data_IF_569253498637
#
_entry.id   IF_569253498637
#
_cell.length_a   1.000
_cell.length_b   1.000
_cell.length_c   1.000
_cell.angle_alpha   90.00
_cell.angle_beta   90.00
_cell.angle_gamma   90.00
#
_symmetry.space_group_name_H-M   'P 1'
#
loop_
_entity.id
_entity.type
_entity.pdbx_description
1 polymer ?
#
# COMPACT_ATOMS: atom_id res chain seq x y z
N UNK A 1 35.30 -19.22 17.99
CA UNK A 1 34.44 -19.23 16.65
C UNK A 1 33.33 -19.51 16.48
N UNK A 2 32.20 -19.26 15.84
CA UNK A 2 30.89 -19.63 15.79
C UNK A 2 30.89 -20.38 14.39
N UNK A 3 30.30 -21.15 13.52
CA UNK A 3 30.58 -21.39 12.35
C UNK A 3 29.67 -20.60 11.72
N UNK A 4 29.67 -19.74 10.78
CA UNK A 4 29.01 -19.19 9.66
C UNK A 4 28.22 -20.18 9.52
N UNK A 5 26.56 -19.60 9.08
CA UNK A 5 25.65 -20.70 8.74
C UNK A 5 26.22 -20.20 6.62
N UNK A 6 25.60 -21.59 6.36
CA UNK A 6 26.11 -22.42 5.11
C UNK A 6 25.02 -21.01 3.94
N UNK A 7 25.64 -20.68 3.03
CA UNK A 7 24.77 -20.17 1.55
C UNK A 7 23.23 -20.77 1.49
N UNK A 8 22.44 -20.24 2.35
CA UNK A 8 20.72 -20.44 2.11
C UNK A 8 20.78 -20.45 0.59
N UNK A 9 20.69 -21.84 -0.33
CA UNK A 9 20.47 -22.06 -1.58
C UNK A 9 19.17 -21.35 -2.05
N UNK A 10 19.47 -20.79 -3.36
CA UNK A 10 18.15 -19.92 -3.29
C UNK A 10 16.94 -20.89 -4.21
N UNK A 11 16.02 -21.64 -3.44
CA UNK A 11 14.96 -22.63 -3.69
C UNK A 11 14.34 -21.59 -5.28
N UNK A 12 14.00 -22.21 -6.29
CA UNK A 12 12.87 -21.15 -7.04
C UNK A 12 11.76 -21.19 -5.68
N UNK A 13 11.49 -19.67 -5.65
CA UNK A 13 10.06 -19.18 -5.09
C UNK A 13 9.23 -19.37 -5.67
N UNK A 14 8.41 -20.84 -4.55
CA UNK A 14 7.21 -21.11 -4.99
C UNK A 14 5.94 -20.51 -5.29
N UNK A 15 5.40 -19.81 -6.16
CA UNK A 15 4.87 -18.78 -6.49
C UNK A 15 2.77 -20.08 -6.17
N UNK A 16 2.58 -19.98 -4.65
CA UNK A 16 1.27 -20.46 -4.70
C UNK A 16 -0.11 -19.44 -5.12
N UNK A 17 -0.84 -19.78 -6.11
CA UNK A 17 -1.53 -19.44 -6.92
C UNK A 17 -2.83 -20.01 -5.85
N UNK A 18 -3.55 -19.09 -5.65
CA UNK A 18 -4.77 -19.24 -4.27
C UNK A 18 -6.25 -19.37 -4.73
N UNK A 19 -5.97 -19.73 -6.38
CA UNK A 19 -7.33 -19.48 -7.29
C UNK A 19 -8.55 -20.02 -7.21
N UNK A 20 -8.48 -21.40 -6.38
CA UNK A 20 -10.15 -21.91 -5.65
C UNK A 20 -10.28 -20.88 -4.46
N UNK A 21 -9.31 -20.56 -3.60
CA UNK A 21 -9.83 -18.95 -2.82
C UNK A 21 -10.39 -18.17 -3.44
N UNK A 22 -10.15 -17.49 -4.25
CA UNK A 22 -10.17 -16.14 -4.70
C UNK A 22 -11.57 -16.65 -5.48
N UNK A 23 -11.68 -17.48 -6.25
CA UNK A 23 -12.69 -18.14 -6.72
C UNK A 23 -14.06 -18.28 -6.08
N UNK A 24 -13.91 -19.02 -5.11
CA UNK A 24 -15.33 -19.22 -4.47
C UNK A 24 -14.98 -17.69 -3.48
N UNK A 25 -14.41 -16.93 -3.01
CA UNK A 25 -14.78 -15.64 -2.52
C UNK A 25 -15.68 -14.83 -3.59
N UNK A 26 -15.21 -15.12 -4.70
CA UNK A 26 -15.64 -14.43 -5.66
C UNK A 26 -17.06 -14.71 -6.09
N UNK A 27 -17.29 -15.96 -5.86
CA UNK A 27 -18.90 -16.58 -6.05
C UNK A 27 -20.01 -15.90 -4.77
N UNK A 28 -19.56 -15.52 -3.33
CA UNK A 28 -20.39 -15.14 -2.83
C UNK A 28 -20.33 -13.52 -2.99
N UNK A 29 -19.08 -12.97 -3.22
CA UNK A 29 -19.06 -11.41 -3.86
C UNK A 29 -20.22 -10.59 -4.69
N UNK A 30 -19.71 -11.91 -6.06
CA UNK A 30 -21.15 -11.55 -7.14
C UNK A 30 -22.09 -12.18 -6.87
N UNK A 31 -22.88 -13.13 -5.91
CA UNK A 31 -24.17 -12.97 -6.21
C UNK A 31 -24.78 -12.67 -4.70
N UNK A 32 -23.91 -11.49 -3.83
CA UNK A 32 -24.56 -9.96 -3.58
C UNK A 32 -24.48 -9.12 -4.07
N UNK A 33 -23.95 -8.81 -5.00
CA UNK A 33 -23.98 -7.58 -5.84
C UNK A 33 -25.27 -7.54 -6.51
N UNK A 34 -25.57 -9.03 -6.89
CA UNK A 34 -27.01 -9.43 -7.51
C UNK A 34 -28.57 -9.12 -6.86
N UNK A 35 -27.95 -9.14 -5.53
CA UNK A 35 -28.85 -8.61 -4.55
C UNK A 35 -29.49 -7.54 -3.92
N UNK A 36 -27.61 -6.70 -4.49
CA UNK A 36 -28.28 -5.42 -3.55
C UNK A 36 -27.98 -4.22 -4.69
N UNK A 37 -28.92 -3.65 -4.92
CA UNK A 37 -28.72 -2.53 -6.24
C UNK A 37 -27.75 -1.38 -6.11
N UNK A 38 -27.99 -0.66 -5.06
CA UNK A 38 -26.49 -0.03 -4.47
C UNK A 38 -25.31 -0.59 -5.14
N UNK A 39 -24.83 -2.01 -4.49
CA UNK A 39 -23.65 -2.48 -4.74
C UNK A 39 -23.29 -3.06 -6.10
N UNK A 40 -24.58 -3.14 -6.52
CA UNK A 40 -24.19 -3.58 -8.44
C UNK A 40 -23.87 -2.28 -8.84
N UNK A 41 -24.55 -1.57 -8.82
CA UNK A 41 -24.38 -0.04 -9.96
C UNK A 41 -22.99 0.66 -9.19
N UNK A 42 -22.72 0.33 -7.94
CA UNK A 42 -21.07 0.82 -7.54
C UNK A 42 -20.13 0.14 -8.01
N UNK A 43 -19.97 -1.00 -8.44
CA UNK A 43 -19.15 -2.14 -8.69
C UNK A 43 -18.86 -1.90 -10.03
N UNK A 44 -20.26 -1.36 -11.08
CA UNK A 44 -20.32 -1.23 -12.21
C UNK A 44 -19.49 0.53 -12.40
N UNK A 45 -19.65 1.25 -11.30
CA UNK A 45 -18.97 2.42 -11.96
C UNK A 45 -17.32 2.08 -11.26
N UNK A 46 -17.65 1.26 -10.74
CA UNK A 46 -15.51 1.40 -10.41
C UNK A 46 -14.90 0.78 -11.30
N UNK A 47 -15.64 -0.21 -12.33
CA UNK A 47 -15.10 -1.03 -13.58
C UNK A 47 -14.46 0.20 -14.86
N UNK A 48 -15.73 1.11 -15.47
CA UNK A 48 -15.94 2.03 -15.87
C UNK A 48 -15.59 3.07 -15.66
N UNK A 49 -15.27 3.97 -14.73
CA UNK A 49 -14.69 5.11 -14.32
C UNK A 49 -13.60 4.90 -13.66
N UNK A 50 -13.18 4.08 -12.97
CA UNK A 50 -11.89 3.84 -12.37
C UNK A 50 -10.72 2.91 -12.41
N UNK A 51 -11.55 2.15 -13.97
CA UNK A 51 -10.43 0.29 -13.99
C UNK A 51 -10.50 -0.30 -13.03
N UNK A 52 -11.02 -0.39 -11.66
CA UNK A 52 -10.46 -1.57 -10.43
C UNK A 52 -11.94 -2.35 -10.67
N UNK A 53 -11.83 -3.34 -10.12
CA UNK A 53 -12.45 -4.18 -9.66
C UNK A 53 -12.72 -4.23 -8.73
N UNK A 54 -14.38 -4.16 -7.87
CA UNK A 54 -14.93 -4.22 -6.44
C UNK A 54 -14.52 -5.48 -6.00
N UNK A 55 -13.75 -6.83 -6.23
CA UNK A 55 -13.48 -7.52 -4.99
C UNK A 55 -12.39 -7.15 -4.88
N UNK A 56 -11.48 -5.70 -5.42
CA UNK A 56 -10.20 -5.55 -4.23
C UNK A 56 -10.76 -4.77 -3.43
N UNK A 57 -11.62 -4.43 -3.38
CA UNK A 57 -12.48 -3.09 -2.11
C UNK A 57 -13.01 -3.74 -1.14
N UNK A 58 -13.26 -5.06 -1.19
CA UNK A 58 -14.25 -5.29 -0.53
C UNK A 58 -13.06 -6.18 1.14
N UNK A 59 -13.45 -5.54 1.88
CA UNK A 59 -12.94 -5.57 3.07
C UNK A 59 -13.41 -6.64 3.89
N UNK A 60 -14.49 -7.04 3.88
CA UNK A 60 -14.74 -8.17 4.50
C UNK A 60 -16.61 -8.31 4.36
N UNK A 61 -16.95 -9.59 4.17
CA UNK A 61 -18.31 -10.42 4.36
C UNK A 61 -19.07 -11.34 5.31
N UNK A 62 -20.15 -11.25 5.52
CA UNK A 62 -20.55 -12.52 6.07
C UNK A 62 -20.99 -13.53 6.02
N UNK A 63 -20.83 -14.57 6.50
CA UNK A 63 -21.48 -16.00 6.00
C UNK A 63 -21.75 -16.78 7.16
N UNK A 64 -22.79 -17.98 7.04
CA UNK A 64 -23.17 -18.94 7.97
C UNK A 64 -22.12 -20.20 8.68
N UNK A 65 -21.85 -20.23 9.68
CA UNK A 65 -20.86 -21.28 10.04
C UNK A 65 -20.70 -22.81 9.26
N UNK A 66 -21.73 -22.54 8.86
CA UNK A 66 -22.08 -24.01 7.92
C UNK A 66 -20.62 -23.65 6.51
N UNK A 67 -20.74 -22.54 6.40
CA UNK A 67 -19.17 -22.69 5.20
C UNK A 67 -17.74 -23.09 5.70
N UNK A 68 -17.79 -23.20 7.27
CA UNK A 68 -16.19 -23.21 7.82
C UNK A 68 -15.96 -24.27 7.27
N UNK A 69 -16.08 -25.24 6.72
CA UNK A 69 -15.35 -26.38 5.89
C UNK A 69 -14.79 -26.09 4.95
N UNK A 70 -15.99 -25.65 4.00
CA UNK A 70 -15.72 -24.97 2.36
C UNK A 70 -14.53 -23.84 2.72
N UNK A 71 -14.12 -23.06 3.38
CA UNK A 71 -13.33 -22.21 3.25
C UNK A 71 -12.08 -22.54 3.96
N UNK A 72 -11.65 -23.15 4.65
CA UNK A 72 -10.75 -24.58 5.10
C UNK A 72 -10.09 -25.06 4.18
N UNK A 73 -10.99 -25.87 2.89
CA UNK A 73 -10.76 -26.67 2.06
C UNK A 73 -10.30 -25.57 0.80
N UNK A 74 -10.16 -24.43 1.01
CA UNK A 74 -9.64 -23.33 0.18
C UNK A 74 -8.77 -22.83 0.61
N UNK A 75 -8.35 -23.23 1.86
CA UNK A 75 -7.07 -22.27 2.22
C UNK A 75 -6.52 -21.38 3.51
N UNK A 76 -8.01 -20.85 3.43
CA UNK A 76 -8.26 -20.20 4.63
C UNK A 76 -8.36 -20.78 5.88
N UNK A 77 -7.81 -19.86 7.06
CA UNK A 77 -7.57 -20.03 8.62
C UNK A 77 -8.38 -19.08 9.40
N UNK A 78 -8.96 -19.57 10.59
CA UNK A 78 -8.98 -18.65 11.56
C UNK A 78 -8.06 -17.35 11.74
N UNK A 79 -8.51 -16.15 12.05
CA UNK A 79 -7.73 -14.95 12.20
C UNK A 79 -7.83 -14.76 14.10
N UNK A 80 -6.84 -14.71 14.61
CA UNK A 80 -6.98 -14.23 16.05
C UNK A 80 -6.79 -12.64 15.86
N UNK A 81 -8.51 -11.96 15.96
CA UNK A 81 -8.78 -10.66 16.06
C UNK A 81 -10.00 -10.34 16.96
N UNK A 82 -9.74 -9.12 17.08
CA UNK A 82 -11.15 -8.33 18.23
C UNK A 82 -12.72 -8.54 17.32
N UNK A 83 -13.08 -9.81 17.50
CA UNK A 83 -14.67 -9.69 16.52
C UNK A 83 -16.12 -9.44 17.48
N UNK A 84 -17.11 -9.56 17.01
CA UNK A 84 -18.66 -9.94 17.87
C UNK A 84 -18.18 -11.18 18.06
N UNK A 85 -19.44 -11.31 19.31
CA UNK A 85 -19.98 -12.56 19.92
C UNK A 85 -19.84 -13.58 19.17
N UNK A 86 -19.79 -14.30 19.19
CA UNK A 86 -20.40 -15.95 18.05
C UNK A 86 -20.24 -15.74 16.85
N UNK A 87 -18.84 -15.02 16.39
CA UNK A 87 -18.02 -14.21 15.37
C UNK A 87 -16.92 -15.35 14.88
N UNK A 88 -16.72 -15.69 14.17
CA UNK A 88 -14.99 -16.62 13.85
C UNK A 88 -14.86 -15.62 12.37
N UNK A 89 -13.82 -15.51 12.41
CA UNK A 89 -13.21 -14.41 11.18
C UNK A 89 -11.87 -15.20 10.78
N UNK A 90 -12.04 -15.60 9.57
CA UNK A 90 -11.17 -16.32 9.05
C UNK A 90 -10.72 -15.27 7.73
N UNK A 91 -8.88 -15.76 7.14
CA UNK A 91 -8.46 -14.78 6.40
C UNK A 91 -7.37 -15.78 5.54
N UNK A 92 -6.52 -15.51 4.25
CA UNK A 92 -5.74 -16.42 3.70
C UNK A 92 -5.14 -15.76 3.82
N UNK A 93 -3.74 -16.91 4.34
CA UNK A 93 -2.52 -16.20 4.80
C UNK A 93 -1.32 -15.54 3.51
N UNK A 94 -1.27 -16.46 2.68
CA UNK A 94 -0.69 -16.08 1.05
C UNK A 94 -1.20 -15.31 0.06
N UNK A 95 -2.04 -15.04 0.49
CA UNK A 95 -2.96 -14.05 -0.28
C UNK A 95 -3.57 -12.64 -0.24
N UNK A 96 -3.72 -11.65 -1.33
CA UNK A 96 -4.42 -10.34 -0.73
C UNK A 96 -5.91 -10.61 -0.79
N UNK A 97 -6.86 -11.19 0.24
CA UNK A 97 -8.23 -11.38 -0.39
C UNK A 97 -9.07 -11.25 1.31
N UNK A 98 -10.33 -10.80 1.00
CA UNK A 98 -11.37 -10.42 2.02
C UNK A 98 -11.56 -11.25 3.28
N UNK A 99 -11.84 -10.81 4.02
CA UNK A 99 -11.76 -11.56 5.58
C UNK A 99 -13.56 -12.06 5.67
N UNK A 100 -13.78 -13.14 5.83
CA UNK A 100 -15.02 -13.92 6.12
C UNK A 100 -15.15 -13.90 7.19
N UNK A 101 -16.36 -13.22 7.85
CA UNK A 101 -17.06 -13.45 8.95
C UNK A 101 -17.80 -14.56 9.69
N UNK A 102 -17.41 -15.49 10.06
CA UNK A 102 -18.32 -16.86 10.01
C UNK A 102 -19.54 -16.50 11.67
N UNK A 103 -20.76 -16.19 11.40
CA UNK A 103 -21.92 -16.28 12.51
C UNK A 103 -23.20 -17.11 12.39
N UNK A 104 -24.14 -16.92 13.10
CA UNK A 104 -25.43 -16.99 13.10
C UNK A 104 -26.31 -16.29 12.30
N UNK A 105 -26.66 -16.46 11.20
CA UNK A 105 -27.63 -15.87 10.47
C UNK A 105 -26.86 -15.06 9.31
N UNK A 106 -25.19 -15.22 9.27
CA UNK A 106 -24.00 -14.19 8.25
C UNK A 106 -24.81 -14.84 7.10
N UNK A 107 -25.36 -15.34 6.46
CA UNK A 107 -25.95 -15.71 5.35
C UNK A 107 -27.84 -16.17 5.38
N UNK A 108 -28.14 -14.55 4.19
CA UNK A 108 -29.37 -15.42 3.84
C UNK A 108 -29.85 -16.05 2.47
N UNK A 109 -30.38 -17.17 2.00
CA UNK A 109 -30.84 -18.03 1.59
C UNK A 109 -28.92 -18.06 0.79
N UNK A 110 -28.00 -18.32 1.15
CA UNK A 110 -27.31 -18.93 0.84
C UNK A 110 -25.72 -17.85 0.59
N UNK A 111 -26.14 -16.63 0.59
CA UNK A 111 -25.38 -15.38 0.56
C UNK A 111 -24.92 -14.54 0.92
N UNK A 112 -24.09 -13.53 1.30
CA UNK A 112 -23.80 -12.95 2.10
C UNK A 112 -25.08 -12.12 2.85
N UNK A 113 -25.03 -12.21 4.38
CA UNK A 113 -26.34 -11.19 4.57
C UNK A 113 -25.78 -9.41 4.52
N UNK A 114 -24.30 -9.88 4.83
CA UNK A 114 -23.27 -8.05 5.43
C UNK A 114 -22.30 -8.29 4.36
N UNK A 115 -21.76 -7.53 3.37
CA UNK A 115 -20.70 -7.06 2.51
C UNK A 115 -20.13 -5.47 2.81
N UNK A 116 -19.03 -5.44 3.44
CA UNK A 116 -18.26 -4.22 3.18
C UNK A 116 -17.33 -4.09 2.45
N UNK A 117 -16.87 -2.52 1.84
CA UNK A 117 -16.11 -2.36 0.99
C UNK A 117 -15.04 -1.32 1.91
N UNK A 118 -13.81 -1.19 1.65
CA UNK A 118 -12.93 -0.22 2.64
C UNK A 118 -12.65 0.92 1.81
N UNK A 119 -12.97 2.01 1.95
CA UNK A 119 -12.84 3.26 1.59
C UNK A 119 -11.44 4.16 2.32
N UNK A 120 -10.79 5.20 2.00
CA UNK A 120 -9.69 6.01 2.41
C UNK A 120 -10.89 6.98 3.68
N UNK A 121 -11.78 7.45 3.28
CA UNK A 121 -12.73 7.96 4.49
C UNK A 121 -13.86 8.06 4.39
N UNK A 122 -14.56 7.55 5.23
CA UNK A 122 -16.39 7.80 5.16
C UNK A 122 -16.56 8.54 4.95
N UNK A 123 -16.41 9.48 5.14
CA UNK A 123 -16.95 11.20 4.96
C UNK A 123 -16.90 11.54 3.46
N UNK A 124 -16.23 11.56 2.49
CA UNK A 124 -15.91 11.71 1.36
C UNK A 124 -16.74 10.71 0.74
N UNK A 125 -17.19 9.09 1.71
CA UNK A 125 -17.50 8.29 0.60
C UNK A 125 -19.62 8.64 0.73
N UNK A 126 -19.28 8.81 1.33
CA UNK A 126 -20.89 9.18 1.73
C UNK A 126 -21.27 11.06 1.42
N UNK A 127 -20.73 11.51 1.24
CA UNK A 127 -20.37 12.93 0.59
C UNK A 127 -20.93 12.69 -1.06
N UNK A 128 -19.73 11.98 -1.48
CA UNK A 128 -19.94 11.53 -3.05
C UNK A 128 -20.51 10.28 -3.45
N UNK A 129 -21.25 9.66 -2.60
CA UNK A 129 -22.82 9.04 -2.85
C UNK A 129 -23.62 9.73 -2.89
N UNK A 130 -23.89 10.79 -2.27
CA UNK A 130 -24.92 11.86 -1.75
C UNK A 130 -25.81 10.69 -0.71
N UNK A 131 -25.16 10.41 0.33
CA UNK A 131 -25.89 9.23 1.40
C UNK A 131 -25.78 10.46 2.49
N UNK A 132 -27.08 10.35 3.38
CA UNK A 132 -27.18 10.62 4.72
C UNK A 132 -27.68 9.66 5.75
N UNK A 133 -26.50 9.15 6.04
CA UNK A 133 -26.54 8.00 7.22
C UNK A 133 -25.53 8.27 7.88
N UNK A 134 -25.49 7.82 9.02
CA UNK A 134 -24.81 8.11 10.61
C UNK A 134 -23.20 7.35 10.04
N UNK A 135 -22.20 7.42 10.61
CA UNK A 135 -20.97 7.15 10.74
C UNK A 135 -21.19 6.58 12.40
N UNK A 136 -20.75 5.24 12.45
CA UNK A 136 -20.71 4.12 13.63
C UNK A 136 -19.10 4.23 13.73
N UNK A 137 -18.62 4.13 14.94
CA UNK A 137 -17.50 4.66 15.51
C UNK A 137 -16.80 5.75 15.24
N UNK A 138 -16.40 6.07 16.85
CA UNK A 138 -15.80 7.61 16.72
C UNK A 138 -14.68 7.82 15.73
N UNK A 139 -14.06 9.07 15.00
CA UNK A 139 -13.45 9.68 14.74
C UNK A 139 -11.91 9.08 15.41
N UNK A 140 -10.96 8.37 14.39
CA UNK A 140 -9.76 8.47 15.21
C UNK A 140 -9.67 6.85 15.96
N UNK A 141 -11.02 5.97 15.71
CA UNK A 141 -10.98 4.37 15.85
C UNK A 141 -10.52 3.86 14.91
N UNK A 142 -10.23 2.72 15.67
CA UNK A 142 -9.72 1.63 14.42
C UNK A 142 -10.56 1.05 13.51
N UNK A 143 -11.95 1.08 13.57
CA UNK A 143 -12.84 0.76 12.34
C UNK A 143 -13.84 1.99 12.73
N UNK A 144 -14.19 2.30 11.50
CA UNK A 144 -15.76 3.02 11.42
C UNK A 144 -16.71 2.53 10.18
N UNK A 145 -17.81 2.78 10.35
CA UNK A 145 -18.27 1.98 9.61
C UNK A 145 -19.91 2.94 8.80
N UNK A 146 -20.06 2.73 7.74
CA UNK A 146 -21.42 2.91 7.36
C UNK A 146 -22.42 2.23 6.69
N UNK A 147 -23.94 2.28 6.66
CA UNK A 147 -24.61 1.22 5.99
C UNK A 147 -25.41 2.26 5.05
N UNK A 148 -24.69 1.40 3.77
CA UNK A 148 -25.35 2.39 2.81
C UNK A 148 -26.86 1.96 3.03
N UNK A 149 -28.32 2.29 2.62
CA UNK A 149 -29.46 2.59 2.36
C UNK A 149 -29.86 1.78 1.34
N UNK A 150 -30.29 0.84 1.39
CA UNK A 150 -31.03 0.29 -0.20
C UNK A 150 -32.50 -0.71 0.49
N UNK A 151 -33.26 -1.15 -0.73
CA UNK A 151 -34.45 -1.97 -0.32
C UNK A 151 -34.16 -3.27 -0.20
N UNK A 152 -32.64 -4.21 0.04
CA UNK A 152 -32.53 -5.16 0.24
C UNK A 152 -32.42 -5.40 1.73
N UNK A 153 -32.75 -6.89 1.74
CA UNK A 153 -32.60 -7.49 3.20
C UNK A 153 -31.09 -7.73 3.35
N UNK A 154 -29.70 -8.00 2.04
CA UNK A 154 -28.76 -7.77 1.95
C UNK A 154 -28.18 -6.74 2.38
N UNK A 155 -27.30 -6.26 3.18
CA UNK A 155 -26.47 -5.05 3.79
C UNK A 155 -24.89 -4.52 3.10
N UNK A 156 -25.36 -4.02 2.87
CA UNK A 156 -24.16 -3.11 2.47
C UNK A 156 -23.21 -2.16 2.80
N UNK A 157 -22.25 -2.25 3.33
CA UNK A 157 -21.65 -1.18 4.38
C UNK A 157 -19.96 -0.85 3.51
N UNK A 158 -19.92 0.62 3.91
CA UNK A 158 -18.73 1.27 3.82
C UNK A 158 -17.66 1.28 5.32
N UNK A 159 -16.33 0.80 4.98
CA UNK A 159 -15.56 0.68 6.16
C UNK A 159 -14.27 2.04 6.24
N UNK A 160 -13.61 2.36 7.23
CA UNK A 160 -13.17 3.19 7.44
C UNK A 160 -12.04 2.29 8.41
N UNK A 161 -10.59 2.00 7.93
CA UNK A 161 -9.42 1.81 9.24
C UNK A 161 -8.80 2.38 9.49
N UNK A 162 -8.18 2.43 10.46
CA UNK A 162 -6.99 3.57 11.17
C UNK A 162 -6.19 2.31 12.10
N UNK A 163 -5.42 1.65 11.63
CA UNK A 163 -4.36 0.68 12.24
C UNK A 163 -5.10 -0.36 13.18
N UNK A 164 -5.89 -1.20 12.83
CA UNK A 164 -6.55 -2.35 13.50
C UNK A 164 -7.00 -2.94 12.50
N UNK A 165 -6.94 -4.41 12.82
CA UNK A 165 -7.89 -5.76 12.02
C UNK A 165 -9.14 -5.87 12.74
N UNK A 166 -9.37 -5.26 13.61
CA UNK A 166 -10.87 -5.91 14.61
C UNK A 166 -12.03 -5.43 13.87
N UNK A 167 -13.15 -5.98 14.42
CA UNK A 167 -14.51 -5.88 13.73
C UNK A 167 -15.36 -5.40 15.02
N UNK A 168 -14.63 -4.55 16.04
CA UNK A 168 -15.52 -4.31 17.13
C UNK A 168 -15.12 -2.87 17.18
N UNK A 169 -16.57 -1.82 17.72
CA UNK A 169 -16.30 -0.73 17.69
C UNK A 169 -15.71 -0.06 18.78
N UNK A 170 -14.80 0.92 18.40
CA UNK A 170 -13.94 1.48 20.38
C UNK A 170 -14.70 2.12 20.89
N UNK A 171 -14.82 2.44 21.58
CA UNK A 171 -15.67 4.00 22.95
C UNK A 171 -14.66 5.02 22.62
N UNK A 172 -15.72 6.03 22.14
CA UNK A 172 -14.54 7.61 22.10
C UNK A 172 -13.87 7.51 23.09
N UNK A 173 -12.24 8.22 22.17
CA UNK A 173 -11.74 8.57 23.40
C UNK A 173 -11.11 9.96 22.77
N UNK A 174 -11.34 10.80 23.63
CA UNK A 174 -10.98 12.33 22.74
C UNK A 174 -9.60 12.37 22.68
N UNK A 175 -8.47 11.88 23.51
CA UNK A 175 -7.36 12.45 23.18
C UNK A 175 -6.73 11.41 22.07
N UNK A 176 -7.11 10.54 21.53
CA UNK A 176 -7.56 9.46 20.50
C UNK A 176 -7.17 10.79 18.93
N UNK A 177 -8.47 11.13 19.04
CA UNK A 177 -8.62 12.40 17.59
C UNK A 177 -7.70 13.40 18.13
N UNK A 178 -6.90 14.20 19.26
CA UNK A 178 -5.81 14.83 18.67
C UNK A 178 -5.06 13.92 18.66
N UNK A 179 -4.67 12.76 19.03
CA UNK A 179 -3.13 12.16 18.54
C UNK A 179 -3.14 12.02 17.21
N UNK A 180 -4.53 11.36 16.41
CA UNK A 180 -4.16 11.49 15.06
C UNK A 180 -4.14 12.81 14.26
N UNK A 181 -5.29 14.18 14.91
CA UNK A 181 -4.84 14.94 13.79
C UNK A 181 -3.23 15.32 14.06
N UNK A 182 -2.74 15.18 15.30
CA UNK A 182 -1.31 16.19 15.19
C UNK A 182 -0.18 15.05 14.76
N UNK A 183 -0.30 13.83 14.49
CA UNK A 183 0.71 13.27 13.92
C UNK A 183 0.12 13.44 12.23
N UNK A 184 -1.09 13.15 11.97
CA UNK A 184 -0.85 13.89 10.31
C UNK A 184 -0.16 15.38 10.44
N UNK A 185 -0.60 16.57 11.26
CA UNK A 185 -0.20 17.56 10.95
C UNK A 185 1.90 17.63 11.03
N UNK A 186 2.13 16.45 11.94
CA UNK A 186 3.78 16.22 12.10
C UNK A 186 3.94 15.85 10.81
N UNK A 187 3.57 14.76 10.24
CA UNK A 187 3.81 14.32 8.97
C UNK A 187 4.13 15.00 7.60
N UNK A 188 2.44 15.71 7.95
CA UNK A 188 2.07 16.51 6.65
C UNK A 188 3.18 17.65 6.60
N UNK A 189 3.63 18.06 7.88
CA UNK A 189 4.37 19.83 7.53
C UNK A 189 6.04 19.29 7.53
N UNK A 190 6.37 18.27 7.75
CA UNK A 190 7.74 17.82 8.42
C UNK A 190 8.37 18.23 6.89
N UNK A 191 9.75 18.75 7.40
CA UNK A 191 10.93 19.53 6.84
C UNK A 191 11.48 18.19 6.35
N UNK A 192 11.59 18.44 4.55
CA UNK A 192 12.23 17.00 3.35
C UNK A 192 13.47 18.00 3.19
N UNK A 193 13.64 18.72 2.88
CA UNK A 193 14.81 19.53 2.36
C UNK A 193 15.93 19.88 3.07
N UNK A 194 16.93 19.56 3.34
CA UNK A 194 18.31 20.04 4.41
C UNK A 194 19.26 20.23 3.43
N UNK A 195 20.50 20.62 4.22
CA UNK A 195 21.92 21.46 3.29
C UNK A 195 22.37 19.83 3.70
N UNK A 196 22.38 18.95 4.75
CA UNK A 196 23.14 17.81 4.68
C UNK A 196 21.40 17.14 4.59
N UNK A 197 21.71 15.83 4.16
CA UNK A 197 20.16 14.93 4.05
C UNK A 197 20.71 13.79 5.09
N UNK A 198 21.56 13.85 6.03
CA UNK A 198 21.69 13.07 7.02
C UNK A 198 20.95 13.37 8.46
N UNK A 199 21.04 15.29 8.25
CA UNK A 199 19.96 15.87 9.38
C UNK A 199 18.63 15.74 9.27
N UNK A 200 18.59 15.55 7.79
CA UNK A 200 17.30 15.55 7.47
C UNK A 200 16.65 13.49 8.23
N UNK A 201 17.50 12.40 7.29
CA UNK A 201 17.40 11.50 7.88
C UNK A 201 17.39 11.43 9.97
N UNK A 202 18.01 11.87 10.69
CA UNK A 202 17.95 11.91 11.69
C UNK A 202 16.56 12.70 12.43
N UNK A 203 16.09 13.53 11.63
CA UNK A 203 14.92 14.57 11.68
C UNK A 203 13.58 13.64 11.36
N UNK A 204 13.48 12.88 10.40
CA UNK A 204 12.46 11.95 9.83
C UNK A 204 12.71 10.98 11.00
N UNK A 205 13.16 10.22 11.33
CA UNK A 205 13.31 8.78 12.82
C UNK A 205 13.12 9.57 14.36
N UNK A 206 13.25 10.65 14.69
CA UNK A 206 12.74 11.77 15.69
C UNK A 206 11.39 11.58 15.57
N UNK A 207 11.05 12.09 14.37
CA UNK A 207 9.55 12.79 14.51
C UNK A 207 9.28 11.46 14.39
N UNK A 208 9.53 10.16 13.67
CA UNK A 208 8.83 8.83 13.90
C UNK A 208 8.67 8.51 15.32
N UNK A 209 9.53 8.29 16.37
CA UNK A 209 9.08 8.09 17.58
C UNK A 209 8.52 8.92 18.49
N UNK A 210 8.12 10.41 18.19
CA UNK A 210 7.02 11.15 18.67
C UNK A 210 5.87 10.45 18.37
N UNK A 211 5.76 10.59 16.58
CA UNK A 211 4.22 9.76 16.50
C UNK A 211 3.72 8.43 17.17
N UNK A 212 5.04 7.61 17.24
CA UNK A 212 4.51 6.24 17.88
C UNK A 212 4.24 6.36 19.13
N UNK A 213 4.76 7.23 19.80
CA UNK A 213 4.58 7.69 20.90
C UNK A 213 3.12 8.43 21.34
N UNK A 214 2.84 9.24 20.38
CA UNK A 214 1.38 9.66 20.26
C UNK A 214 0.26 8.74 20.63
N UNK A 215 0.32 8.18 19.05
CA UNK A 215 -0.81 7.36 18.70
C UNK A 215 -0.56 5.88 18.57
N UNK A 216 0.45 5.28 19.13
CA UNK A 216 0.72 3.90 18.60
C UNK A 216 1.51 3.57 17.35
N UNK A 217 2.24 2.11 17.33
CA UNK A 217 2.91 2.26 16.07
C UNK A 217 2.44 1.94 14.78
N UNK A 218 0.84 1.52 14.89
CA UNK A 218 -0.06 0.76 13.93
C UNK A 218 -0.39 1.82 13.44
N UNK A 219 -1.17 2.47 14.09
CA UNK A 219 -2.00 3.91 13.48
C UNK A 219 -0.60 5.16 13.39
N UNK A 220 -0.07 5.28 13.90
CA UNK A 220 1.60 6.18 13.15
C UNK A 220 1.68 5.66 11.73
N UNK A 221 1.93 4.56 11.66
CA UNK A 221 2.45 4.24 10.48
C UNK A 221 1.34 4.16 9.30
N UNK A 222 0.53 4.05 9.43
CA UNK A 222 -1.13 4.12 8.49
C UNK A 222 -1.49 5.30 7.74
N UNK A 223 -0.73 6.34 9.21
CA UNK A 223 -0.87 7.97 9.04
C UNK A 223 0.19 8.52 7.93
N UNK A 224 1.61 8.33 8.62
CA UNK A 224 2.49 8.36 7.49
C UNK A 224 2.61 8.20 6.40
N UNK A 225 2.02 7.05 5.93
CA UNK A 225 1.72 6.31 4.66
C UNK A 225 0.57 6.85 3.95
N UNK A 226 -0.79 7.43 4.46
CA UNK A 226 -1.46 8.50 4.27
C UNK A 226 -0.68 9.94 3.21
N UNK A 227 -0.31 10.43 4.57
CA UNK A 227 0.54 11.43 4.20
C UNK A 227 1.35 11.73 3.27
N UNK A 228 2.27 10.43 3.19
CA UNK A 228 2.93 10.14 2.02
C UNK A 228 2.65 10.00 0.29
N UNK A 229 1.66 9.68 0.51
CA UNK A 229 0.79 9.47 -0.34
C UNK A 229 0.27 10.71 -1.21
N UNK A 230 -0.24 11.43 -0.17
CA UNK A 230 -0.91 12.93 -0.57
C UNK A 230 0.97 13.62 -0.86
N UNK A 231 1.82 13.62 -0.24
CA UNK A 231 3.07 14.12 -0.57
C UNK A 231 3.76 13.86 -2.32
N UNK A 232 3.42 12.42 -2.79
CA UNK A 232 3.69 12.11 -3.74
C UNK A 232 2.79 12.39 -4.78
N UNK A 233 1.04 12.03 -4.86
CA UNK A 233 0.26 12.68 -5.37
C UNK A 233 0.55 14.41 -5.83
N UNK A 234 0.60 14.74 -4.98
CA UNK A 234 1.73 16.11 -5.30
C UNK A 234 2.39 16.86 -6.36
N UNK A 235 3.38 15.42 -7.01
CA UNK A 235 4.24 15.38 -8.16
C UNK A 235 4.06 14.42 -9.02
N UNK A 236 3.10 13.93 -8.82
CA UNK A 236 2.84 12.94 -10.24
C UNK A 236 1.38 12.58 -10.69
N UNK A 237 1.45 13.20 -12.04
CA UNK A 237 0.00 14.00 -12.59
C UNK A 237 -0.67 12.29 -12.95
N UNK A 238 0.03 10.99 -13.26
CA UNK A 238 -0.87 10.22 -13.10
C UNK A 238 -1.42 9.21 -12.15
N UNK A 239 -0.34 9.75 -10.72
CA UNK A 239 -1.24 9.07 -9.66
C UNK A 239 -2.28 10.63 -9.23
N UNK A 240 -2.38 11.65 -9.55
CA UNK A 240 -3.34 12.83 -9.22
C UNK A 240 -4.78 12.06 -10.02
N UNK A 241 -3.98 12.11 -11.30
CA UNK A 241 -5.35 11.46 -12.21
C UNK A 241 -6.21 10.47 -11.91
N UNK A 242 -5.65 9.11 -11.10
CA UNK A 242 -5.98 8.25 -11.21
C UNK A 242 -6.77 8.60 -9.87
N UNK A 243 -5.63 9.34 -8.85
CA UNK A 243 -6.91 9.44 -7.59
C UNK A 243 -8.06 10.25 -7.51
N UNK A 244 -8.19 10.79 -8.36
CA UNK A 244 -9.54 11.78 -9.12
C UNK A 244 -10.76 10.91 -9.58
N UNK A 245 -10.19 10.23 -10.19
CA UNK A 245 -11.15 9.06 -10.51
C UNK A 245 -12.01 8.10 -9.80
N UNK A 246 -10.68 7.86 -8.70
CA UNK A 246 -11.23 6.74 -7.23
C UNK A 246 -12.47 7.62 -6.50
N UNK A 247 -11.61 8.71 -6.78
CA UNK A 247 -12.61 10.12 -5.45
C UNK A 247 -13.81 10.56 -5.92
N UNK A 248 -14.12 10.21 -7.25
CA UNK A 248 -15.17 10.81 -8.02
C UNK A 248 -16.48 9.56 -7.48
N UNK A 249 -15.75 8.37 -7.21
CA UNK A 249 -16.28 7.57 -6.29
C UNK A 249 -16.66 7.92 -4.44
N UNK A 250 -16.02 8.82 -4.48
CA UNK A 250 -15.69 8.61 -2.97
C UNK A 250 -14.47 6.98 -2.03
N UNK A 251 -13.83 6.85 -3.21
CA UNK A 251 -12.88 5.39 -2.87
C UNK A 251 -11.60 5.83 -2.17
N UNK A 252 -10.54 6.34 -2.59
CA UNK A 252 -9.32 6.98 -2.05
C UNK A 252 -8.68 6.51 -2.93
N UNK A 253 -7.76 5.57 -1.62
CA UNK A 253 -6.52 4.75 -2.17
C UNK A 253 -6.46 3.30 -1.65
N UNK A 254 -7.59 2.59 -0.95
CA UNK A 254 -7.82 1.49 0.11
C UNK A 254 -7.50 0.76 -1.23
N UNK A 255 -7.28 0.48 -2.43
CA UNK A 255 -7.06 -0.97 -3.09
C UNK A 255 -5.59 -0.77 -3.49
N UNK A 256 -4.48 0.50 -2.65
CA UNK A 256 -3.50 -0.03 -2.87
C UNK A 256 -2.66 -1.73 -2.58
N UNK A 257 -1.56 -1.85 -3.22
CA UNK A 257 -0.64 -3.24 -3.46
C UNK A 257 0.21 -2.61 -2.61
N UNK A 258 0.74 -1.80 -3.32
CA UNK A 258 2.17 -1.68 -1.97
C UNK A 258 3.15 -0.45 -2.61
N UNK A 259 4.20 0.02 -1.41
CA UNK A 259 4.53 1.36 -1.89
C UNK A 259 6.10 1.38 -2.22
N UNK A 260 6.15 1.97 -3.04
CA UNK A 260 7.92 1.94 -3.43
C UNK A 260 8.78 3.03 -2.94
N UNK A 261 9.76 2.56 -1.97
CA UNK A 261 10.73 3.74 -1.43
C UNK A 261 12.36 3.43 -2.21
N UNK A 262 12.45 4.09 -2.73
CA UNK A 262 14.25 4.30 -3.41
C UNK A 262 14.94 5.35 -2.12
N UNK A 263 16.09 4.37 -1.89
CA UNK A 263 17.21 4.98 -0.77
C UNK A 263 18.56 4.73 -1.46
N UNK A 264 19.50 5.98 -0.99
CA UNK A 264 20.87 5.63 -1.34
C UNK A 264 21.46 4.55 -0.49
N UNK A 265 22.70 4.27 -0.95
CA UNK A 265 23.25 3.06 -0.05
C UNK A 265 23.66 3.68 1.04
N UNK A 266 23.73 4.79 1.32
CA UNK A 266 24.17 5.86 2.72
C UNK A 266 23.10 5.64 3.86
N UNK A 267 22.06 5.46 3.16
CA UNK A 267 20.56 5.60 4.45
C UNK A 267 20.04 4.77 4.34
N UNK A 268 20.31 3.52 3.80
CA UNK A 268 19.40 2.39 3.45
C UNK A 268 18.79 1.24 4.60
N UNK A 269 20.00 1.40 5.40
CA UNK A 269 19.97 0.86 6.83
C UNK A 269 19.42 1.56 7.96
N UNK A 270 18.88 3.04 7.24
CA UNK A 270 17.96 3.75 8.64
C UNK A 270 17.05 4.13 7.94
N UNK A 271 16.32 3.81 6.56
CA UNK A 271 15.26 3.03 5.93
C UNK A 271 14.65 2.15 6.61
N UNK A 272 15.63 1.04 6.84
CA UNK A 272 15.20 -0.49 7.78
C UNK A 272 14.71 -0.12 9.07
N UNK A 273 15.64 0.56 9.14
CA UNK A 273 15.70 1.19 10.95
C UNK A 273 14.05 1.46 11.21
N UNK A 274 13.68 2.68 10.23
CA UNK A 274 12.66 3.37 10.70
C UNK A 274 11.10 2.48 10.12
N UNK A 275 11.36 1.48 8.90
CA UNK A 275 10.01 0.44 8.82
C UNK A 275 9.86 -0.57 9.57
N UNK A 276 11.11 -0.83 10.76
CA UNK A 276 11.14 -1.35 11.42
C UNK A 276 10.52 -1.34 12.93
N UNK A 277 10.24 -0.06 13.25
CA UNK A 277 10.22 0.64 14.28
C UNK A 277 8.81 0.62 14.14
N UNK A 278 7.87 1.34 13.00
CA UNK A 278 6.47 0.89 12.31
C UNK A 278 5.96 -0.20 12.78
N UNK A 279 7.02 -1.32 13.66
CA UNK A 279 6.50 -2.93 13.38
C UNK A 279 6.39 -3.54 12.33
N UNK A 280 6.86 -2.97 10.93
CA UNK A 280 7.29 -4.07 9.83
C UNK A 280 8.07 -5.33 9.80
N UNK A 281 7.76 -6.15 8.86
CA UNK A 281 8.29 -7.64 9.21
C UNK A 281 8.88 -7.57 7.51
N UNK A 282 10.65 -8.09 7.79
CA UNK A 282 10.72 -8.70 6.62
C UNK A 282 10.17 -9.89 6.00
N UNK A 283 10.14 -9.64 4.51
CA UNK A 283 9.49 -10.93 3.83
C UNK A 283 10.51 -11.62 3.16
N UNK A 284 10.65 -10.81 1.89
CA UNK A 284 12.14 -11.32 0.95
C UNK A 284 12.66 -10.40 0.46
N UNK A 285 14.20 -11.01 -0.28
CA UNK A 285 15.11 -9.92 -0.48
C UNK A 285 14.76 -10.22 -1.94
N UNK A 286 14.77 -8.95 -3.24
CA UNK A 286 14.71 -9.27 -4.23
C UNK A 286 16.26 -8.89 -4.91
N UNK A 287 16.86 -9.03 -6.13
CA UNK A 287 17.81 -9.19 -6.52
C UNK A 287 16.86 -8.70 -8.27
N UNK A 288 17.61 -8.00 -9.11
CA UNK A 288 17.28 -7.59 -10.10
C UNK A 288 17.61 -7.83 -11.42
N UNK A 289 19.10 -8.37 -10.61
CA UNK A 289 20.23 -8.96 -11.53
C UNK A 289 21.44 -8.12 -11.98
N UNK A 290 22.40 -8.81 -12.52
CA UNK A 290 23.40 -8.20 -12.74
C UNK A 290 23.54 -7.06 -13.25
N UNK A 291 22.95 -6.75 -14.39
CA UNK A 291 22.55 -6.25 -15.42
C UNK A 291 21.56 -4.95 -15.26
N UNK A 292 20.89 -4.81 -13.81
CA UNK A 292 19.95 -3.99 -13.70
C UNK A 292 20.89 -2.90 -12.34
N UNK A 293 21.60 -3.53 -11.46
CA UNK A 293 22.40 -3.38 -10.66
C UNK A 293 21.62 -2.19 -9.39
N UNK A 294 21.07 -3.24 -9.19
CA UNK A 294 19.53 -2.86 -8.02
C UNK A 294 18.96 -4.27 -7.41
N UNK A 295 18.39 -3.74 -6.12
CA UNK A 295 17.62 -4.83 -5.10
C UNK A 295 16.78 -4.07 -4.12
N UNK A 296 15.95 -5.06 -3.78
CA UNK A 296 15.22 -4.46 -2.83
C UNK A 296 14.87 -5.32 -1.45
N UNK A 297 14.81 -5.16 -0.34
CA UNK A 297 13.84 -5.68 0.66
C UNK A 297 12.24 -5.60 0.43
N UNK A 298 11.77 -6.48 0.59
CA UNK A 298 10.55 -6.60 0.87
C UNK A 298 9.52 -6.64 2.19
N UNK A 299 9.01 -5.93 2.68
CA UNK A 299 8.35 -5.62 4.36
C UNK A 299 6.97 -5.42 3.89
N UNK A 300 6.40 -6.16 5.31
CA UNK A 300 4.33 -5.87 5.21
C UNK A 300 4.75 -5.61 6.83
N UNK A 301 3.49 -4.62 6.76
CA UNK A 301 2.89 -4.53 8.22
C UNK A 301 1.48 -4.89 8.21
N UNK A 302 2.10 -6.25 9.18
CA UNK A 302 0.42 -7.13 9.53
C UNK A 302 -0.97 -6.24 9.74
N UNK A 303 -0.90 -5.42 10.77
CA UNK A 303 -2.08 -4.76 10.77
C UNK A 303 -2.68 -4.03 9.96
N UNK A 304 -1.54 -2.59 9.60
CA UNK A 304 -2.39 -1.89 8.34
C UNK A 304 -2.31 -2.28 7.20
N UNK A 305 -1.94 -3.79 6.61
CA UNK A 305 -1.65 -4.49 5.44
C UNK A 305 -0.93 -4.07 4.52
N UNK A 306 0.09 -2.84 4.73
CA UNK A 306 1.05 -2.04 3.74
C UNK A 306 2.05 -2.62 3.52
N UNK A 307 2.76 -2.83 2.31
CA UNK A 307 3.85 -3.56 1.38
C UNK A 307 4.49 -1.98 1.12
N UNK A 308 5.91 -2.78 1.39
CA UNK A 308 6.93 -1.93 0.79
C UNK A 308 7.88 -2.42 0.03
N UNK A 309 8.28 -2.28 -1.05
CA UNK A 309 9.59 -2.51 -1.60
C UNK A 309 10.50 -1.27 -1.25
N UNK A 310 11.16 -1.66 -0.85
CA UNK A 310 12.59 -0.53 -0.33
C UNK A 310 13.65 -1.23 -1.02
N UNK A 311 14.11 -0.16 -2.10
CA UNK A 311 14.94 -0.63 -3.76
C UNK A 311 16.31 0.57 -3.30
N UNK A 312 17.52 -0.35 -3.21
CA UNK A 312 18.46 0.45 -3.36
C UNK A 312 19.79 0.10 -4.47
N UNK A 313 20.93 0.85 -4.83
CA UNK A 313 21.90 -0.21 -5.73
C UNK A 313 22.64 -1.26 -4.64
N UNK A 314 22.90 -1.87 -5.49
CA UNK A 314 23.52 -3.26 -5.10
C UNK A 314 24.97 -3.81 -6.33
N UNK A 315 25.77 -3.74 -6.23
CA UNK A 315 26.75 -4.27 -6.80
C UNK A 315 26.98 -5.66 -6.89
N UNK A 316 27.42 -6.37 -8.22
CA UNK A 316 27.06 -7.72 -8.13
C UNK A 316 27.98 -8.72 -7.49
N UNK A 317 28.34 -8.08 -6.58
CA UNK A 317 29.63 -9.28 -5.43
C UNK A 317 28.39 -8.71 -4.10
N UNK A 318 27.74 -7.66 -4.01
CA UNK A 318 26.65 -7.92 -3.11
C UNK A 318 25.60 -8.35 -2.82
N UNK A 319 25.47 -9.17 -3.78
CA UNK A 319 23.92 -10.31 -3.32
C UNK A 319 24.03 -11.29 -2.80
N UNK A 320 25.40 -11.60 -2.13
CA UNK A 320 25.41 -12.68 -0.70
C UNK A 320 25.27 -11.73 0.26
N UNK A 321 25.48 -10.77 0.81
CA UNK A 321 25.37 -10.17 1.55
C UNK A 321 23.69 -9.49 2.05
N UNK A 322 23.53 -9.61 3.18
CA UNK A 322 22.46 -9.25 4.27
C UNK A 322 22.54 -7.76 4.30
N UNK A 323 22.08 -7.05 2.63
CA UNK A 323 22.29 -5.76 2.74
C UNK A 323 20.78 -4.83 3.56
N UNK A 324 19.93 -5.51 4.33
CA UNK A 324 18.75 -5.32 4.82
C UNK A 324 19.25 -5.03 6.11
N UNK A 325 20.28 -5.12 6.77
CA UNK A 325 21.06 -5.21 8.08
C UNK A 325 22.88 -4.33 7.88
N UNK A 326 23.03 -4.97 7.06
CA UNK A 326 24.32 -4.21 6.67
C UNK A 326 24.54 -2.70 5.86
N UNK A 327 25.34 -2.26 6.56
CA UNK A 327 25.27 -0.62 5.69
C UNK A 327 26.36 -1.22 4.70
N UNK A 328 26.05 -0.61 3.49
CA UNK A 328 26.66 -0.81 2.03
C UNK A 328 27.47 0.44 2.02
N UNK A 329 28.89 0.07 1.57
CA UNK A 329 29.75 0.76 1.38
C UNK A 329 29.59 2.01 -0.09
N UNK A 330 30.06 2.59 0.06
CA UNK A 330 29.51 4.28 -0.94
C UNK A 330 30.41 2.67 -2.64
N UNK A 331 29.47 2.91 -3.45
CA UNK A 331 29.44 2.55 -4.44
C UNK A 331 30.51 3.27 -5.81
N UNK A 332 31.81 2.70 -6.76
CA UNK A 332 31.99 3.56 -7.35
C UNK A 332 31.35 4.22 -8.56
N UNK A 333 30.21 4.16 -8.69
CA UNK A 333 29.43 4.36 -10.02
C UNK A 333 27.75 4.02 -9.16
N UNK A 334 27.17 4.96 -10.01
CA UNK A 334 25.47 5.20 -9.82
C UNK A 334 24.54 3.92 -10.19
N UNK A 335 23.82 3.19 -10.03
CA UNK A 335 22.64 2.17 -10.78
C UNK A 335 21.74 3.79 -10.60
N UNK A 336 20.66 2.63 -11.51
CA UNK A 336 19.14 3.48 -11.27
C UNK A 336 18.43 4.06 -10.21
N UNK A 337 18.57 3.47 -9.09
CA UNK A 337 18.27 3.80 -7.97
C UNK A 337 19.19 4.88 -6.99
N UNK A 338 20.70 4.57 -7.12
CA UNK A 338 21.49 5.66 -6.81
C UNK A 338 21.13 6.99 -7.26
N UNK A 339 21.47 7.31 -8.64
CA UNK A 339 21.02 8.40 -9.29
C UNK A 339 20.09 8.65 -9.25
N UNK A 340 18.36 8.16 -9.31
CA UNK A 340 17.17 8.95 -9.07
C UNK A 340 17.34 9.96 -7.66
N UNK A 341 17.94 8.43 -6.66
CA UNK A 341 18.07 9.43 -5.02
C UNK A 341 19.33 10.85 -5.29
N UNK A 342 20.25 10.48 -5.93
CA UNK A 342 20.76 11.79 -6.13
C UNK A 342 20.73 13.25 -6.92
N UNK A 343 19.54 12.57 -7.52
CA UNK A 343 19.14 13.66 -8.53
C UNK A 343 17.67 14.33 -7.54
N UNK A 344 16.99 13.54 -7.04
CA UNK A 344 15.85 13.78 -6.23
C UNK A 344 15.79 13.69 -4.92
N UNK A 345 17.04 13.21 -4.10
CA UNK A 345 16.59 12.68 -2.79
C UNK A 345 15.98 11.46 -2.41
N UNK A 346 16.33 10.64 -0.93
CA UNK A 346 15.84 9.57 -0.71
C UNK A 346 14.55 9.82 -0.36
N UNK A 347 13.98 8.86 -0.40
CA UNK A 347 12.24 8.46 -0.23
C UNK A 347 11.83 9.05 0.77
N UNK A 348 12.57 9.16 1.92
CA UNK A 348 12.60 9.56 3.48
C UNK A 348 12.51 11.12 3.04
N UNK A 349 13.22 11.65 2.39
CA UNK A 349 13.36 13.08 2.36
C UNK A 349 12.44 13.76 1.35
N UNK A 350 13.20 14.39 0.29
CA UNK A 350 12.44 15.27 -0.86
C UNK A 350 12.08 14.84 -1.99
N UNK A 351 12.24 13.21 -1.78
CA UNK A 351 11.62 12.62 -3.06
C UNK A 351 10.52 12.19 -2.89
N UNK A 352 10.71 11.80 -1.82
CA UNK A 352 9.08 11.07 -1.62
C UNK A 352 9.06 9.79 -1.85
N UNK A 353 8.03 8.92 -1.66
CA UNK A 353 7.23 7.73 -2.40
C UNK A 353 8.14 8.17 -4.10
N UNK A 354 8.64 6.68 -4.15
CA UNK A 354 9.36 6.69 -6.10
C UNK A 354 7.49 5.89 -6.91
N UNK A 355 7.09 5.50 -6.52
CA UNK A 355 5.90 5.06 -6.64
C UNK A 355 4.69 3.98 -5.48
N UNK A 356 3.36 4.28 -6.23
CA UNK A 356 1.98 3.58 -5.50
C UNK A 356 1.53 2.57 -6.60
N UNK A 357 1.53 1.06 -6.33
CA UNK A 357 0.64 -0.01 -6.91
C UNK A 357 -0.39 -0.14 -5.84
N UNK A 358 -1.27 -0.15 -7.14
CA UNK A 358 -2.71 -0.55 -6.94
C UNK A 358 -3.28 -1.66 -7.53
N UNK A 359 -4.17 -2.49 -7.30
CA UNK A 359 -4.97 -3.21 -7.73
C UNK A 359 -5.90 -3.05 -8.26
N UNK A 360 -6.13 -3.25 -10.38
CA UNK A 360 -6.67 -3.14 -11.34
C UNK A 360 -7.00 -3.42 -12.36
N UNK A 361 -8.19 -3.79 -12.89
CA UNK A 361 -8.49 -4.42 -14.42
C UNK A 361 -7.29 -3.57 -14.81
N UNK A 362 -6.68 -4.98 -15.39
CA UNK A 362 -4.88 -4.19 -16.15
C UNK A 362 -4.79 -4.02 -17.43
N UNK A 363 -6.12 -4.10 -18.18
CA UNK A 363 -6.29 -3.85 -20.00
C UNK A 363 -6.84 -2.26 -19.91
N UNK A 364 -8.59 -2.60 -19.25
CA UNK A 364 -8.84 -1.75 -19.15
C UNK A 364 -8.50 0.00 -18.37
N UNK A 365 -7.47 -0.49 -17.49
CA UNK A 365 -7.29 0.74 -16.66
C UNK A 365 -6.32 1.41 -17.78
N UNK A 366 -5.02 0.59 -18.42
CA UNK A 366 -4.45 0.95 -19.71
C UNK A 366 -5.06 1.75 -20.70
N UNK A 367 -6.22 1.01 -21.17
CA UNK A 367 -7.20 1.99 -21.99
C UNK A 367 -7.70 3.51 -21.80
N UNK A 368 -7.97 2.81 -20.65
CA UNK A 368 -9.10 4.56 -20.23
C UNK A 368 -8.10 5.72 -19.75
N UNK A 369 -6.61 5.24 -18.99
CA UNK A 369 -5.30 6.33 -18.81
C UNK A 369 -4.64 6.59 -20.02
N UNK A 370 -4.97 5.96 -20.83
CA UNK A 370 -3.80 6.33 -22.63
C UNK A 370 -4.85 7.98 -22.80
N UNK A 371 -6.31 7.57 -22.96
CA UNK A 371 -7.55 8.33 -23.01
C UNK A 371 -7.12 9.55 -22.41
N UNK A 372 -6.87 9.41 -21.08
CA UNK A 372 -6.48 11.09 -20.43
C UNK A 372 -4.83 11.37 -20.58
N UNK A 373 -4.22 10.48 -21.76
CA UNK A 373 -2.70 10.89 -22.21
C UNK A 373 -1.85 10.67 -21.05
N UNK A 374 -2.41 9.26 -20.51
CA UNK A 374 -1.22 9.07 -19.70
C UNK A 374 -0.88 7.55 -20.62
N UNK A 375 0.46 7.37 -20.75
CA UNK A 375 0.38 5.99 -21.57
C UNK A 375 1.23 4.97 -20.58
N UNK A 376 1.01 3.52 -20.39
CA UNK A 376 1.93 2.71 -19.46
C UNK A 376 3.07 2.45 -20.50
N UNK A 377 3.98 1.75 -19.90
CA UNK A 377 5.55 1.49 -20.40
C UNK A 377 4.67 -0.45 -20.58
N UNK A 378 6.12 -0.56 -21.36
CA UNK A 378 5.46 -2.51 -21.66
C UNK A 378 5.36 -3.22 -20.52
N UNK A 379 4.32 -3.92 -19.83
CA UNK A 379 4.38 -5.13 -19.20
C UNK A 379 6.10 -5.17 -18.66
N UNK A 380 6.56 -5.52 -17.27
CA UNK A 380 7.63 -6.16 -16.86
C UNK A 380 7.32 -7.53 -16.45
N UNK A 381 5.74 -7.61 -16.15
CA UNK A 381 5.23 -8.81 -15.81
C UNK A 381 4.36 -8.88 -16.43
N UNK A 382 3.55 -10.41 -17.27
CA UNK A 382 2.56 -11.02 -17.88
C UNK A 382 2.04 -12.02 -17.61
N UNK A 383 1.68 -12.52 -16.44
CA UNK A 383 1.58 -13.81 -16.20
C UNK A 383 0.26 -13.63 -16.19
N UNK A 384 -0.78 -15.07 -16.35
CA UNK A 384 -2.22 -14.96 -15.84
C UNK A 384 -2.55 -14.04 -14.69
N UNK A 385 -1.82 -15.12 -13.24
CA UNK A 385 -1.67 -14.51 -12.27
C UNK A 385 -1.16 -12.74 -11.85
N UNK A 386 -0.17 -12.76 -12.28
CA UNK A 386 0.61 -11.42 -12.29
C UNK A 386 0.87 -10.64 -13.72
N UNK A 387 -0.33 -9.43 -13.78
CA UNK A 387 0.25 -8.21 -14.62
C UNK A 387 0.47 -6.86 -13.86
N UNK A 388 1.91 -6.57 -14.63
CA UNK A 388 2.40 -5.47 -13.84
C UNK A 388 3.28 -4.16 -15.02
N UNK A 389 2.81 -3.35 -15.10
CA UNK A 389 3.14 -2.38 -15.77
C UNK A 389 3.44 -0.81 -15.62
N UNK A 390 4.28 -0.14 -15.55
CA UNK A 390 4.34 1.27 -15.16
C UNK A 390 3.44 2.27 -16.03
N UNK A 391 3.30 3.10 -15.65
CA UNK A 391 2.97 4.46 -16.25
C UNK A 391 4.90 4.83 -17.11
N UNK A 392 4.66 5.75 -17.84
CA UNK A 392 5.55 6.47 -18.37
C UNK A 392 5.88 7.19 -17.45
N UNK A 393 7.39 7.32 -17.03
CA UNK A 393 8.14 8.10 -16.15
C UNK A 393 7.90 9.65 -16.08
N UNK A 394 7.03 10.25 -15.21
CA UNK A 394 7.15 11.79 -15.45
C UNK A 394 8.67 12.18 -15.00
N UNK A 395 8.88 13.42 -16.10
CA UNK A 395 9.99 14.08 -15.80
C UNK A 395 9.85 15.24 -15.17
N UNK A 396 10.99 15.56 -13.55
CA UNK A 396 11.14 16.50 -12.58
C UNK A 396 11.79 17.24 -12.56
N UNK A 397 11.73 18.21 -12.07
CA UNK A 397 12.66 19.61 -12.22
C UNK A 397 14.05 18.95 -11.43
N UNK A 398 15.28 19.02 -11.30
CA UNK A 398 16.35 18.47 -10.79
C UNK A 398 16.87 20.02 -10.10
N UNK A 399 17.09 19.95 -9.11
CA UNK A 399 18.22 21.16 -8.26
C UNK A 399 19.45 21.01 -9.13
N UNK A 400 19.60 21.93 -9.44
CA UNK A 400 20.66 22.32 -10.02
C UNK A 400 22.38 21.94 -9.68
N UNK A 401 22.35 22.39 -7.93
CA UNK A 401 23.24 22.01 -7.34
C UNK A 401 23.56 20.73 -7.03
N UNK A 402 22.61 19.66 -6.80
CA UNK A 402 22.68 18.20 -7.10
C UNK A 402 23.73 17.81 -8.37
N UNK A 403 22.90 17.91 -9.33
CA UNK A 403 23.63 17.94 -10.69
C UNK A 403 25.23 18.45 -10.66
N UNK A 404 25.64 19.11 -10.38
CA UNK A 404 26.92 19.91 -10.38
C UNK A 404 28.10 19.07 -9.28
N UNK A 405 27.25 18.98 -7.97
CA UNK A 405 28.07 18.13 -7.34
C UNK A 405 28.03 16.32 -7.67
N UNK A 406 26.95 16.10 -8.64
CA UNK A 406 27.65 14.31 -8.96
C UNK A 406 28.94 14.85 -10.40
N UNK A 407 28.52 16.15 -11.27
CA UNK A 407 29.60 15.91 -11.84
C UNK A 407 31.14 16.71 -11.29
N UNK A 408 30.95 16.95 -10.30
CA UNK A 408 32.53 17.47 -9.91
C UNK A 408 33.19 15.91 -8.85
N UNK A 409 31.82 14.83 -8.41
CA UNK A 409 32.02 13.77 -8.19
C UNK A 409 32.39 12.52 -9.43
N UNK A 410 32.02 13.03 -10.48
CA UNK A 410 32.44 12.27 -11.72
C UNK A 410 31.30 11.21 -11.59
N UNK A 411 30.41 11.63 -11.24
CA UNK A 411 29.04 10.63 -11.30
C UNK A 411 28.35 10.53 -12.46
N UNK A 412 28.39 11.12 -12.99
CA UNK A 412 27.45 11.85 -14.11
C UNK A 412 28.49 12.59 -15.78
N UNK A 413 28.57 11.91 -16.80
CA UNK A 413 28.90 13.14 -17.86
C UNK A 413 28.45 14.46 -18.37
N UNK A 414 29.11 15.27 -18.52
CA UNK A 414 28.76 16.74 -18.80
C UNK A 414 27.29 16.69 -19.69
N UNK A 415 27.37 15.53 -20.57
CA UNK A 415 25.56 15.35 -21.56
C UNK A 415 24.95 15.04 -20.80
N UNK A 416 24.90 14.16 -19.24
CA UNK A 416 23.79 13.79 -18.35
C UNK A 416 23.60 14.99 -17.90
N UNK A 417 24.25 15.50 -17.44
CA UNK A 417 24.21 16.75 -16.44
C UNK A 417 23.10 17.52 -17.30
N UNK A 418 23.61 18.09 -18.46
CA UNK A 418 22.93 19.17 -19.38
C UNK A 418 21.31 18.70 -19.72
N UNK A 419 21.48 17.44 -19.62
CA UNK A 419 19.75 16.77 -19.91
C UNK A 419 19.41 16.81 -18.80
N UNK A 420 20.07 16.55 -17.37
CA UNK A 420 18.92 16.70 -16.55
C UNK A 420 18.55 18.03 -16.29
N UNK A 421 19.38 19.03 -16.35
CA UNK A 421 19.04 20.60 -16.36
C UNK A 421 17.77 21.51 -17.20
N UNK A 422 18.14 20.86 -18.55
CA UNK A 422 17.16 21.42 -19.67
C UNK A 422 15.73 21.01 -19.81
N UNK A 423 15.26 20.18 -18.55
CA UNK A 423 13.85 19.82 -18.30
C UNK A 423 13.48 20.29 -17.00
#
# INVERSE_FOLDING_TARGET
MNPQPAPQELHPFDWPLAYEAESLLRRFVLSFLEHNRFAGRLSAAMLHRSGTDFYEWVDHFTLDTAHATALRAVGLVPETVTAPANTEVYYHPRAMMPRVLLQPGGSLSMIPANLAIRVESLEDFLAKQNLSTDIHGPFGSGLRQALVPDVSDHCFLAVERLGDRGFIFQPAIPQRVEAVKKVRELWRTRKRDFADDAEGVAHVLDLQKDTIYLADPDVACDLFFAEERSYWESRNRAGRLQKRRQDALGLGWSNHDHHTFRSSRRFFADLMTFLLQFGFKKRERYYAGAEAGWGAQILEHFTTGITVFADVDLMPQETEIDFSIERLPDAPRLSTVGLWCALHGDSLLQAGMHHLEARFDFSLLRDQLATEGVRSMKPFSDFAFLKQAFTEGERWQVNPERVKALLAKRLVTEEQADVFIKT
#
